data_IF_896694920231
#
_entry.id   IF_896694920231
#
_cell.length_a   1.000
_cell.length_b   1.000
_cell.length_c   1.000
_cell.angle_alpha   90.00
_cell.angle_beta   90.00
_cell.angle_gamma   90.00
#
_symmetry.space_group_name_H-M   'P 1'
#
loop_
_entity.id
_entity.type
_entity.pdbx_description
1 polymer ?
#
# COMPACT_ATOMS: atom_id res chain seq x y z
N UNK A 1 2.95 17.39 17.54
CA UNK A 1 2.49 17.86 16.19
C UNK A 1 1.43 16.83 16.05
N UNK A 2 0.55 16.41 16.16
CA UNK A 2 -0.61 15.52 15.69
C UNK A 2 -0.04 15.03 14.35
N UNK A 3 0.64 14.06 14.08
CA UNK A 3 0.78 13.39 13.05
C UNK A 3 -0.19 12.27 12.57
N UNK A 4 -1.44 13.13 11.96
CA UNK A 4 -2.83 11.77 11.99
C UNK A 4 -2.10 10.92 10.90
N UNK A 5 -2.10 9.49 11.24
CA UNK A 5 -2.08 8.37 9.93
C UNK A 5 -2.76 8.29 9.06
N UNK A 6 -1.35 8.68 8.12
CA UNK A 6 -1.69 8.69 6.75
C UNK A 6 -2.93 7.57 6.14
N UNK A 7 -3.18 8.31 5.17
CA UNK A 7 -4.88 7.37 4.41
C UNK A 7 -4.40 7.03 3.38
N UNK A 8 -4.75 5.76 3.11
CA UNK A 8 -4.14 5.43 1.61
C UNK A 8 -5.03 5.74 0.86
N UNK A 9 -4.69 6.34 -0.41
CA UNK A 9 -5.71 6.97 -1.78
C UNK A 9 -5.97 6.08 -2.70
N UNK A 10 -4.54 4.81 -2.88
CA UNK A 10 -4.26 4.97 -3.76
C UNK A 10 -3.66 3.94 -3.94
N UNK A 11 -3.61 2.43 -4.59
CA UNK A 11 -2.58 1.22 -4.63
C UNK A 11 -2.54 0.38 -6.24
N UNK A 12 -1.30 0.15 -6.42
CA UNK A 12 -0.89 -0.38 -7.75
C UNK A 12 -0.20 -1.60 -6.77
N UNK A 13 -0.13 -2.92 -7.74
CA UNK A 13 0.54 -4.02 -7.12
C UNK A 13 1.53 -4.51 -8.37
N UNK A 14 2.68 -3.62 -8.86
CA UNK A 14 4.09 -4.27 -9.67
C UNK A 14 4.30 -5.83 -9.98
N UNK A 15 4.31 -6.32 -8.79
CA UNK A 15 4.83 -7.12 -8.69
C UNK A 15 4.15 -8.20 -7.52
N UNK A 16 4.27 -9.63 -7.66
CA UNK A 16 3.83 -10.56 -5.86
C UNK A 16 4.81 -9.90 -5.22
N UNK A 17 3.97 -9.83 -4.05
CA UNK A 17 4.82 -9.42 -3.06
C UNK A 17 5.07 -7.71 -2.82
N UNK A 18 4.74 -7.10 -3.76
CA UNK A 18 5.24 -5.80 -4.41
C UNK A 18 3.58 -4.81 -4.48
N UNK A 19 4.16 -3.54 -3.41
CA UNK A 19 3.00 -2.80 -3.31
C UNK A 19 3.30 -1.37 -3.11
N UNK A 20 2.73 -0.55 -4.27
CA UNK A 20 2.77 1.17 -4.64
C UNK A 20 1.35 2.15 -4.13
N UNK A 21 1.85 2.58 -2.97
CA UNK A 21 0.82 3.27 -2.28
C UNK A 21 0.64 4.06 -2.87
N UNK A 22 -0.18 5.21 -2.77
CA UNK A 22 -0.49 7.29 -2.85
C UNK A 22 -0.92 7.51 -1.34
N UNK A 23 -0.15 7.76 -0.42
CA UNK A 23 -0.52 8.09 0.96
C UNK A 23 -1.05 9.68 1.48
N UNK A 24 -2.47 10.17 1.70
CA UNK A 24 -2.90 11.91 2.23
C UNK A 24 -1.68 12.20 2.49
N UNK A 25 -0.37 11.85 2.99
CA UNK A 25 0.86 12.63 3.21
C UNK A 25 1.50 13.47 1.99
N UNK A 26 0.93 12.86 1.40
CA UNK A 26 1.10 13.50 -0.10
C UNK A 26 2.62 12.87 -0.67
N UNK A 27 2.74 11.58 -0.13
CA UNK A 27 3.91 10.51 -0.13
C UNK A 27 3.45 9.45 -1.10
N UNK A 28 4.30 8.96 -1.80
CA UNK A 28 4.54 7.53 -2.82
C UNK A 28 5.39 6.93 -2.07
N UNK A 29 4.59 5.04 -1.73
CA UNK A 29 5.51 4.51 -0.76
C UNK A 29 5.80 3.21 -1.37
N UNK A 30 6.72 2.80 -1.76
CA UNK A 30 7.02 1.41 -2.54
C UNK A 30 7.52 0.22 -1.63
N UNK A 31 6.65 -0.80 -1.10
CA UNK A 31 7.19 -1.64 -0.49
C UNK A 31 7.08 -3.28 -0.79
N UNK A 32 7.90 -3.80 -0.54
CA UNK A 32 7.77 -5.64 -0.57
C UNK A 32 7.50 -6.26 0.90
N UNK A 33 6.51 -6.71 0.74
CA UNK A 33 5.55 -7.31 1.89
C UNK A 33 6.08 -8.79 1.88
N UNK A 34 7.03 -9.47 1.07
CA UNK A 34 7.41 -10.62 1.21
C UNK A 34 7.83 -11.30 2.48
N UNK A 35 8.63 -10.23 3.27
CA UNK A 35 8.73 -10.87 4.67
C UNK A 35 7.47 -11.34 5.49
N UNK A 36 6.37 -11.02 4.77
CA UNK A 36 4.93 -11.90 5.50
C UNK A 36 4.49 -12.26 5.09
N UNK A 37 5.18 -13.62 4.21
CA UNK A 37 4.86 -14.63 3.37
C UNK A 37 4.16 -15.91 4.37
N UNK A 38 5.03 -16.21 5.72
CA UNK A 38 5.02 -16.88 6.38
C UNK A 38 3.02 -16.78 7.09
N UNK A 39 2.49 -16.44 6.85
CA UNK A 39 1.44 -16.35 7.35
C UNK A 39 -0.04 -16.84 6.22
N UNK A 40 -0.99 -17.84 6.78
CA UNK A 40 -1.66 -18.49 6.12
C UNK A 40 -2.70 -17.70 4.74
N UNK A 41 -2.76 -16.67 5.00
CA UNK A 41 -3.55 -15.91 4.22
C UNK A 41 -2.96 -15.34 3.15
N UNK A 42 -1.03 -15.48 3.13
CA UNK A 42 -0.60 -14.30 2.37
C UNK A 42 -0.88 -14.89 0.46
N UNK A 43 -1.16 -13.78 -0.22
CA UNK A 43 -2.19 -13.96 -1.43
C UNK A 43 -1.26 -14.81 -2.17
N UNK A 44 -1.06 -16.26 -3.19
CA UNK A 44 -0.07 -16.82 -3.55
C UNK A 44 0.29 -16.92 -4.80
N UNK A 45 -0.45 -15.40 -5.70
CA UNK A 45 0.19 -15.56 -7.09
C UNK A 45 -0.20 -13.99 -7.51
N UNK A 46 0.32 -13.37 -8.28
CA UNK A 46 -0.05 -12.06 -8.87
C UNK A 46 -1.41 -11.79 -9.28
N UNK A 47 -2.34 -12.87 -9.48
CA UNK A 47 -3.28 -12.55 -10.14
C UNK A 47 -4.70 -12.29 -8.37
N UNK A 48 -4.22 -13.22 -7.88
CA UNK A 48 -4.80 -12.56 -6.04
C UNK A 48 -4.49 -11.24 -5.55
N UNK A 49 -2.88 -10.85 -5.88
CA UNK A 49 -2.46 -10.06 -5.72
C UNK A 49 -2.62 -8.24 -6.04
N UNK A 50 -3.31 -8.56 -7.42
CA UNK A 50 -4.05 -7.39 -8.21
C UNK A 50 -5.56 -7.37 -7.85
N UNK A 51 -6.06 -8.29 -7.29
CA UNK A 51 -7.57 -8.07 -6.69
C UNK A 51 -7.40 -7.24 -5.31
N UNK A 52 -6.10 -6.82 -4.95
CA UNK A 52 -6.18 -5.72 -3.38
C UNK A 52 -7.46 -4.66 -3.56
N UNK A 53 -7.78 -4.37 -2.35
CA UNK A 53 -8.70 -3.08 -2.14
C UNK A 53 -8.26 -2.31 -1.28
N UNK A 54 -8.41 -1.30 -0.80
CA UNK A 54 -8.57 -0.26 0.34
C UNK A 54 -9.74 -0.46 1.32
N UNK A 55 -9.43 -0.50 2.14
CA UNK A 55 -10.64 -0.47 3.00
C UNK A 55 -11.20 0.35 3.33
N UNK A 56 -12.24 0.65 3.84
CA UNK A 56 -13.79 1.44 4.13
C UNK A 56 -12.59 2.86 4.86
N UNK A 57 -11.92 2.71 5.28
CA UNK A 57 -11.36 3.69 6.46
C UNK A 57 -9.89 4.52 5.53
N UNK A 58 -9.39 3.47 4.35
CA UNK A 58 -8.38 4.09 3.98
C UNK A 58 -7.30 4.02 5.10
N UNK A 59 -7.24 3.26 5.96
CA UNK A 59 -6.27 2.51 6.33
C UNK A 59 -5.57 1.12 6.47
N UNK A 60 -5.96 0.36 5.17
CA UNK A 60 -5.53 -0.91 5.35
C UNK A 60 -5.76 -1.50 3.77
N UNK A 61 -4.52 -2.43 3.53
CA UNK A 61 -5.06 -3.20 2.07
C UNK A 61 -5.51 -4.17 2.22
N UNK A 62 -6.69 -5.09 1.93
CA UNK A 62 -7.23 -6.20 1.89
C UNK A 62 -7.00 -6.86 0.72
N UNK A 63 -7.25 -8.07 1.14
CA UNK A 63 -7.24 -9.44 -0.09
C UNK A 63 -8.23 -10.03 -0.35
N UNK A 64 -9.03 -10.83 -0.92
CA UNK A 64 -10.03 -11.79 -0.62
C UNK A 64 -9.59 -13.14 -0.28
N UNK A 65 -7.81 -13.38 -0.24
CA UNK A 65 -7.31 -14.23 1.05
C UNK A 65 -7.54 -14.21 2.26
N UNK A 66 -8.38 -12.46 2.94
CA UNK A 66 -8.23 -12.44 3.91
C UNK A 66 -6.53 -11.61 4.28
N UNK A 67 -5.71 -11.72 4.03
CA UNK A 67 -4.40 -11.19 3.91
C UNK A 67 -5.01 -9.69 3.99
N UNK A 68 -4.16 -8.64 5.24
CA UNK A 68 -4.52 -7.52 5.57
C UNK A 68 -3.47 -6.44 5.71
N UNK A 69 -3.33 -5.77 5.12
CA UNK A 69 -1.57 -4.95 5.93
C UNK A 69 -2.23 -3.63 6.15
N UNK A 70 -2.11 -2.93 7.32
CA UNK A 70 -2.54 -1.65 7.69
C UNK A 70 -1.29 -0.60 7.35
N UNK A 71 -1.56 0.84 6.89
CA UNK A 71 -0.48 1.84 6.30
C UNK A 71 0.82 1.67 7.12
N UNK A 72 1.17 1.63 8.30
CA UNK A 72 1.80 2.19 8.89
C UNK A 72 3.13 0.79 8.71
N UNK A 73 2.43 -0.72 8.47
CA UNK A 73 3.39 -1.25 8.09
C UNK A 73 3.79 -0.87 6.38
N UNK A 74 3.02 -0.74 5.73
CA UNK A 74 3.58 -0.64 4.56
C UNK A 74 4.29 0.60 4.49
N UNK A 75 4.25 1.62 5.17
CA UNK A 75 5.24 2.75 5.32
C UNK A 75 6.68 2.35 6.19
N UNK A 76 6.59 1.31 7.58
CA UNK A 76 7.80 0.65 8.15
C UNK A 76 8.46 -0.41 7.12
N UNK A 77 7.57 -0.81 5.63
CA UNK A 77 8.64 -1.99 5.29
C UNK A 77 8.77 -1.31 3.72
N UNK A 78 8.57 -0.06 3.60
CA UNK A 78 8.85 0.84 2.37
C UNK A 78 10.48 0.59 2.40
N UNK A 79 10.35 0.39 1.22
CA UNK A 79 11.96 0.66 0.21
C UNK A 79 12.16 1.71 -0.48
N UNK A 80 11.33 2.75 -0.77
CA UNK A 80 11.31 3.79 -1.32
C UNK A 80 9.93 4.91 -0.77
N UNK A 81 10.51 5.89 -1.00
CA UNK A 81 9.65 6.84 0.01
C UNK A 81 9.96 8.26 -0.87
N UNK A 82 8.49 8.67 -1.50
CA UNK A 82 8.56 10.15 -2.38
C UNK A 82 7.54 11.03 -2.63
N UNK A 83 7.79 12.53 -3.13
CA UNK A 83 6.69 13.10 -2.55
C UNK A 83 5.68 12.68 -4.27
N UNK A 84 4.08 12.38 -4.08
CA UNK A 84 3.60 12.35 -5.06
C UNK A 84 3.51 13.98 -6.35
N UNK A 85 4.35 13.60 -6.98
CA UNK A 85 4.74 15.06 -8.21
C UNK A 85 3.23 15.38 -8.25
N UNK A 86 2.95 16.77 -7.68
CA UNK A 86 2.01 17.08 -8.03
C UNK A 86 1.90 17.87 -9.41
N UNK A 87 0.53 17.56 -10.55
CA UNK A 87 0.71 17.80 -11.65
C UNK A 87 0.84 19.37 -11.40
N UNK A 88 1.12 20.02 -11.76
CA UNK A 88 1.40 21.50 -11.78
C UNK A 88 0.39 21.63 -13.27
N UNK A 89 -0.97 21.95 -12.92
CA UNK A 89 -1.95 22.02 -13.94
C UNK A 89 -1.43 23.74 -14.30
N UNK A 90 -0.53 24.01 -15.41
CA UNK A 90 -0.31 25.49 -15.66
C UNK A 90 -1.95 25.53 -16.18
N UNK A 91 -2.72 26.56 -15.80
CA UNK A 91 -4.27 27.43 -16.46
C UNK A 91 -2.92 28.29 -17.35
#
# INVERSE_FOLDING_TARGET
MDRATPLIRSVATPAHARVSIDASDGNRYEADLSSLSAVYCFPPDAAEWSRVSIDSDGLALVWASGFEVHVDQIIGLATRAEPIASRMVRS
#
